data_IF_773304320950
#
_entry.id   IF_773304320950
#
_cell.length_a   1.000
_cell.length_b   1.000
_cell.length_c   1.000
_cell.angle_alpha   90.00
_cell.angle_beta   90.00
_cell.angle_gamma   90.00
#
_symmetry.space_group_name_H-M   'P 1'
#
loop_
_entity.id
_entity.type
_entity.pdbx_description
1 polymer ?
#
# COMPACT_ATOMS: atom_id res chain seq x y z
N UNK A 1 10.16 6.36 -34.66
CA UNK A 1 9.45 5.45 -34.40
C UNK A 1 9.45 5.48 -32.64
N UNK A 2 10.84 5.30 -31.96
CA UNK A 2 10.78 5.82 -30.60
C UNK A 2 9.60 6.40 -29.76
N UNK A 3 9.47 7.90 -30.20
CA UNK A 3 8.75 8.86 -29.84
C UNK A 3 7.23 8.64 -30.07
N UNK A 4 6.99 8.33 -30.79
CA UNK A 4 5.58 7.77 -31.37
C UNK A 4 4.82 6.58 -30.23
N UNK A 5 5.81 5.45 -29.99
CA UNK A 5 5.58 4.29 -29.11
C UNK A 5 5.43 5.34 -27.87
N UNK A 6 6.31 6.09 -27.35
CA UNK A 6 6.02 6.68 -25.89
C UNK A 6 5.05 7.80 -25.66
N UNK A 7 4.59 8.45 -26.86
CA UNK A 7 3.27 9.11 -27.19
C UNK A 7 1.75 8.07 -26.69
N UNK A 8 2.11 7.13 -27.76
CA UNK A 8 0.94 5.97 -27.67
C UNK A 8 1.12 5.48 -26.06
N UNK A 9 1.58 5.04 -25.64
CA UNK A 9 1.80 4.62 -24.22
C UNK A 9 1.51 5.40 -23.37
N UNK A 10 1.41 6.84 -23.14
CA UNK A 10 0.46 7.87 -22.39
C UNK A 10 -0.68 7.58 -22.95
N UNK A 11 -1.17 7.75 -23.76
CA UNK A 11 -2.30 7.76 -24.15
C UNK A 11 -3.27 6.64 -23.58
N UNK A 12 -2.55 5.27 -23.71
CA UNK A 12 -2.97 3.75 -23.29
C UNK A 12 -2.72 3.95 -21.53
N UNK A 13 -2.44 4.31 -20.89
CA UNK A 13 -2.49 4.91 -19.52
C UNK A 13 -3.29 5.59 -19.09
N UNK A 14 -3.66 6.40 -19.79
CA UNK A 14 -4.41 7.49 -19.64
C UNK A 14 -6.26 7.21 -20.32
N UNK A 15 -6.07 6.19 -21.40
CA UNK A 15 -7.39 5.71 -21.07
C UNK A 15 -7.44 4.39 -20.13
N UNK A 16 -6.61 3.78 -19.98
CA UNK A 16 -7.18 2.60 -19.08
C UNK A 16 -7.59 3.19 -17.42
N UNK A 17 -7.20 4.31 -17.17
CA UNK A 17 -7.69 4.94 -16.37
C UNK A 17 -8.57 5.61 -16.80
N UNK A 18 -9.85 6.00 -17.22
CA UNK A 18 -11.51 6.55 -17.34
C UNK A 18 -11.87 4.86 -17.88
N UNK A 19 -11.50 4.20 -18.54
CA UNK A 19 -12.30 3.17 -18.60
C UNK A 19 -12.72 2.63 -17.51
N UNK A 20 -11.96 2.33 -16.48
CA UNK A 20 -11.89 1.29 -14.81
C UNK A 20 -13.21 2.36 -14.34
N UNK A 21 -13.92 3.53 -14.84
CA UNK A 21 -14.72 4.19 -13.80
C UNK A 21 -16.29 4.20 -14.17
N UNK A 22 -16.58 3.61 -15.02
CA UNK A 22 -18.11 3.49 -15.85
C UNK A 22 -18.94 2.85 -15.19
N UNK A 23 -18.32 1.47 -14.45
CA UNK A 23 -19.05 0.17 -14.11
C UNK A 23 -19.30 0.09 -12.64
N UNK A 24 -20.78 0.27 -12.10
CA UNK A 24 -21.25 0.02 -11.00
C UNK A 24 -21.23 -1.18 -10.04
N UNK A 25 -20.98 -2.42 -11.24
CA UNK A 25 -20.62 -3.89 -10.27
C UNK A 25 -19.48 -4.04 -10.93
N UNK A 26 -19.00 -5.43 -10.59
CA UNK A 26 -18.02 -5.77 -11.21
C UNK A 26 -18.30 -6.76 -12.15
N UNK A 27 -17.71 -6.88 -13.27
CA UNK A 27 -18.19 -7.50 -14.64
C UNK A 27 -17.27 -9.29 -14.23
N UNK A 28 -18.05 -10.15 -14.64
CA UNK A 28 -17.81 -11.46 -13.98
C UNK A 28 -16.79 -11.88 -15.08
N UNK A 29 -16.48 -13.14 -15.20
CA UNK A 29 -14.61 -13.51 -16.16
C UNK A 29 -15.20 -13.84 -17.86
N UNK A 30 -16.75 -13.70 -17.95
CA UNK A 30 -17.51 -14.43 -18.94
C UNK A 30 -18.03 -12.83 -19.89
N UNK A 31 -18.47 -12.09 -19.06
CA UNK A 31 -18.49 -10.58 -19.62
C UNK A 31 -17.27 -10.04 -19.93
N UNK A 32 -16.29 -9.79 -19.58
CA UNK A 32 -14.82 -9.59 -19.43
C UNK A 32 -14.53 -10.15 -20.73
N UNK A 33 -14.34 -11.32 -20.75
CA UNK A 33 -14.14 -12.23 -22.48
C UNK A 33 -15.34 -11.73 -23.55
N UNK A 34 -16.33 -11.60 -23.11
CA UNK A 34 -17.15 -11.15 -23.81
C UNK A 34 -17.07 -9.68 -24.97
N UNK A 35 -16.63 -8.69 -23.86
CA UNK A 35 -16.12 -7.19 -23.89
C UNK A 35 -15.03 -6.99 -25.16
N UNK A 36 -14.51 -8.09 -24.17
CA UNK A 36 -12.60 -7.98 -25.09
C UNK A 36 -13.04 -8.55 -26.64
N UNK A 37 -14.27 -9.89 -27.10
CA UNK A 37 -14.49 -10.28 -28.25
C UNK A 37 -15.18 -9.82 -28.83
N UNK A 38 -15.62 -8.59 -28.61
CA UNK A 38 -16.90 -7.27 -29.20
C UNK A 38 -15.75 -6.08 -29.73
N UNK A 39 -14.92 -6.10 -28.90
CA UNK A 39 -13.78 -4.81 -29.75
C UNK A 39 -13.10 -5.36 -30.45
N UNK A 40 -12.79 -6.46 -30.50
CA UNK A 40 -11.82 -7.36 -31.64
C UNK A 40 -13.08 -6.89 -32.77
N UNK A 41 -13.79 -7.42 -32.96
CA UNK A 41 -14.82 -7.14 -34.32
C UNK A 41 -15.17 -5.84 -34.43
N UNK A 42 -15.01 -4.69 -33.41
CA UNK A 42 -15.58 -3.12 -34.14
C UNK A 42 -14.01 -2.88 -34.62
N UNK A 43 -12.78 -2.93 -33.95
CA UNK A 43 -11.59 -2.83 -34.62
C UNK A 43 -11.32 -3.06 -36.22
N UNK A 44 -12.37 -4.26 -36.39
CA UNK A 44 -11.78 -5.11 -38.08
C UNK A 44 -12.81 -4.08 -38.86
N UNK A 45 -14.15 -4.02 -37.99
CA UNK A 45 -15.62 -3.07 -38.94
C UNK A 45 -15.00 -1.76 -39.26
N UNK A 46 -13.69 -0.99 -38.54
CA UNK A 46 -13.27 0.38 -38.28
C UNK A 46 -12.03 -0.03 -39.70
N UNK A 47 -11.40 -0.95 -39.42
CA UNK A 47 -10.13 -1.42 -40.41
C UNK A 47 -10.73 -1.37 -42.29
N UNK A 48 -12.19 -2.31 -41.90
CA UNK A 48 -12.77 -2.58 -43.12
C UNK A 48 -13.30 -1.46 -44.15
N UNK A 49 -14.13 -0.34 -43.10
CA UNK A 49 -14.52 0.68 -43.49
C UNK A 49 -13.76 1.93 -44.17
N UNK A 50 -13.00 1.76 -43.41
CA UNK A 50 -11.71 2.54 -43.99
C UNK A 50 -11.18 2.47 -45.39
N UNK A 51 -10.86 1.41 -45.71
CA UNK A 51 -10.33 0.78 -46.80
C UNK A 51 -11.63 1.34 -48.13
N UNK A 52 -12.67 1.38 -47.86
CA UNK A 52 -13.52 1.36 -48.90
C UNK A 52 -14.27 2.92 -48.96
N UNK A 53 -13.88 3.78 -48.35
CA UNK A 53 -13.67 5.49 -48.38
C UNK A 53 -12.33 6.00 -48.91
N UNK A 54 -11.61 4.93 -49.70
CA UNK A 54 -10.42 6.12 -50.53
C UNK A 54 -10.16 6.25 -51.55
N UNK A 55 -10.57 7.53 -52.06
CA UNK A 55 -10.58 8.33 -53.17
C UNK A 55 -11.03 9.26 -53.04
N UNK A 56 -10.51 10.47 -51.99
CA UNK A 56 -10.60 12.25 -52.39
C UNK A 56 -8.97 12.23 -52.19
N UNK A 57 -8.45 12.97 -52.62
CA UNK A 57 -7.02 13.53 -52.51
C UNK A 57 -7.30 15.06 -51.76
N UNK A 58 -6.64 14.93 -50.45
CA UNK A 58 -6.84 16.57 -49.77
C UNK A 58 -5.83 17.72 -50.41
N UNK A 59 -5.87 18.76 -50.90
CA UNK A 59 -4.78 19.83 -50.87
C UNK A 59 -4.55 19.67 -49.90
N UNK A 60 -2.86 20.48 -50.44
CA UNK A 60 -2.30 20.83 -49.48
C UNK A 60 -2.86 22.28 -48.49
N UNK A 61 -2.72 22.17 -47.36
CA UNK A 61 -3.36 23.31 -46.49
C UNK A 61 -1.64 23.07 -45.37
N UNK A 62 -1.48 24.66 -45.40
CA UNK A 62 -0.18 25.17 -44.05
C UNK A 62 -0.30 25.04 -42.79
N UNK A 63 1.27 24.31 -42.70
CA UNK A 63 1.39 24.25 -41.41
C UNK A 63 1.26 25.78 -40.53
N UNK A 64 0.53 25.44 -39.75
CA UNK A 64 0.28 26.77 -38.62
C UNK A 64 -0.57 25.84 -37.25
N UNK A 65 -0.40 25.28 -36.51
CA UNK A 65 -1.27 24.77 -35.07
C UNK A 65 -1.59 23.41 -34.80
N UNK A 66 -0.20 23.35 -34.22
CA UNK A 66 0.73 22.57 -33.50
C UNK A 66 0.10 22.97 -32.04
N UNK A 67 -1.23 23.18 -31.69
CA UNK A 67 -2.00 23.19 -29.92
C UNK A 67 -1.07 22.61 -29.13
N UNK A 68 -0.05 23.02 -28.80
CA UNK A 68 0.98 22.64 -27.55
C UNK A 68 -0.29 22.67 -26.19
N UNK A 69 -0.95 21.70 -25.54
CA UNK A 69 -1.44 21.40 -24.50
C UNK A 69 -0.22 21.49 -23.35
N UNK A 70 -0.07 23.40 -23.43
CA UNK A 70 0.92 24.07 -22.33
C UNK A 70 0.07 23.30 -21.11
N UNK A 71 0.25 23.01 -20.15
CA UNK A 71 -0.20 22.73 -18.58
C UNK A 71 0.10 24.21 -18.23
N UNK A 72 -0.33 25.06 -17.39
CA UNK A 72 -0.02 26.13 -16.80
C UNK A 72 0.97 25.59 -15.92
N UNK A 73 1.76 26.29 -16.01
CA UNK A 73 2.82 26.64 -15.09
C UNK A 73 2.02 27.70 -14.06
N UNK A 74 2.64 27.04 -12.92
CA UNK A 74 1.68 28.13 -12.18
C UNK A 74 0.49 27.68 -11.54
N UNK A 75 0.24 26.94 -10.35
CA UNK A 75 -1.04 26.93 -9.40
C UNK A 75 -0.89 25.41 -8.50
N UNK A 76 -0.10 25.45 -7.69
CA UNK A 76 0.89 25.06 -6.98
C UNK A 76 0.31 25.00 -5.50
N UNK A 77 0.00 26.60 -5.74
CA UNK A 77 -0.17 27.51 -4.35
C UNK A 77 -1.64 27.46 -3.54
N UNK A 78 -2.23 26.31 -4.29
CA UNK A 78 -3.78 25.62 -3.51
C UNK A 78 -3.50 24.79 -2.81
N UNK A 79 -2.85 24.01 -2.46
CA UNK A 79 -2.47 22.79 -1.93
C UNK A 79 -1.80 22.35 -0.69
N UNK A 80 -0.97 23.72 -0.50
CA UNK A 80 -0.53 24.15 0.53
C UNK A 80 -1.45 24.97 1.61
N UNK A 81 -2.01 25.07 2.29
CA UNK A 81 -2.44 25.87 3.24
C UNK A 81 -1.25 25.89 4.25
N UNK A 82 -0.48 26.85 4.25
CA UNK A 82 0.92 27.21 5.18
C UNK A 82 0.58 27.46 6.07
N UNK A 83 -0.46 27.22 7.41
CA UNK A 83 -0.21 27.46 8.71
C UNK A 83 1.04 27.80 9.09
N UNK A 84 1.81 29.34 9.05
CA UNK A 84 3.26 29.11 9.62
C UNK A 84 3.68 28.67 11.08
N UNK A 85 4.41 27.33 10.87
CA UNK A 85 4.80 26.80 12.03
C UNK A 85 5.39 27.68 12.79
N UNK A 86 4.41 28.75 14.13
CA UNK A 86 5.38 28.73 14.93
C UNK A 86 6.22 27.25 15.59
N UNK A 87 7.34 27.73 16.36
CA UNK A 87 8.21 26.74 16.96
C UNK A 87 7.43 26.15 17.94
N UNK A 88 6.64 25.26 17.80
CA UNK A 88 6.10 24.26 19.39
C UNK A 88 6.24 22.94 18.97
N UNK A 89 6.82 22.83 20.18
CA UNK A 89 7.02 21.02 20.59
C UNK A 89 6.10 20.16 19.47
N UNK A 90 6.62 19.45 18.52
CA UNK A 90 6.29 18.88 17.70
C UNK A 90 4.85 17.88 18.22
N UNK A 91 3.94 18.15 18.44
CA UNK A 91 3.18 17.48 19.37
C UNK A 91 2.87 16.11 18.72
N UNK A 92 3.06 14.83 18.59
CA UNK A 92 3.39 13.42 18.58
C UNK A 92 1.88 12.99 17.71
N UNK A 93 1.87 13.10 16.31
CA UNK A 93 0.67 12.77 15.79
C UNK A 93 -0.06 10.78 16.17
N UNK A 94 -0.58 10.57 16.41
CA UNK A 94 -1.49 9.52 16.40
C UNK A 94 -1.75 9.28 15.26
N UNK A 95 -1.57 8.21 14.72
CA UNK A 95 -1.58 8.07 12.80
C UNK A 95 -1.91 6.46 12.93
N UNK A 96 -2.01 6.26 11.81
CA UNK A 96 -2.84 4.53 11.21
C UNK A 96 -2.47 4.20 9.92
N UNK A 97 -2.36 3.14 9.16
CA UNK A 97 -2.72 2.99 7.98
C UNK A 97 -3.75 2.61 7.79
N UNK A 98 -4.38 2.80 6.21
CA UNK A 98 -5.69 2.20 5.69
C UNK A 98 -5.02 1.34 4.50
N UNK A 99 -5.01 0.09 5.08
CA UNK A 99 -4.69 -0.89 3.59
C UNK A 99 -5.84 -1.69 3.00
N UNK A 100 -6.51 -1.09 2.58
CA UNK A 100 -7.71 -1.69 1.89
C UNK A 100 -7.71 -1.14 0.46
N UNK A 101 -8.22 -2.22 -0.82
CA UNK A 101 -8.45 -1.98 -1.93
C UNK A 101 -9.79 -0.78 -2.26
N UNK A 102 -10.66 -0.49 -1.43
CA UNK A 102 -11.52 0.30 -1.40
C UNK A 102 -11.61 1.25 -0.25
N UNK A 103 -11.48 2.46 -0.50
CA UNK A 103 -11.46 3.72 0.19
C UNK A 103 -13.12 3.44 0.55
N UNK A 104 -13.41 3.28 1.96
CA UNK A 104 -14.71 3.06 2.50
C UNK A 104 -14.70 3.21 3.82
N UNK A 105 -14.81 4.07 5.27
CA UNK A 105 -14.97 4.62 5.79
C UNK A 105 -16.45 4.04 6.93
N UNK A 106 -16.83 3.25 7.61
CA UNK A 106 -18.01 2.64 8.26
C UNK A 106 -18.07 3.56 9.46
N UNK A 107 -19.07 3.82 9.95
CA UNK A 107 -19.49 4.58 10.89
C UNK A 107 -18.51 4.38 12.59
N UNK A 108 -18.10 3.11 12.69
CA UNK A 108 -16.97 2.59 13.12
C UNK A 108 -15.78 3.40 13.61
N UNK A 109 -15.18 3.12 12.28
CA UNK A 109 -14.05 3.60 11.31
C UNK A 109 -13.80 5.36 12.11
N UNK A 110 -15.48 6.13 11.16
CA UNK A 110 -14.99 7.55 11.66
C UNK A 110 -15.25 7.85 13.62
N UNK A 111 -15.76 6.94 13.93
CA UNK A 111 -15.79 7.25 15.50
C UNK A 111 -14.42 6.77 15.99
N UNK A 112 -13.66 5.54 15.67
CA UNK A 112 -11.79 5.08 15.95
C UNK A 112 -11.05 6.14 15.78
N UNK A 113 -10.94 7.18 14.49
CA UNK A 113 -10.13 8.01 14.24
C UNK A 113 -10.69 9.46 15.23
N UNK A 114 -12.52 9.95 15.33
CA UNK A 114 -12.19 11.18 16.35
C UNK A 114 -11.69 10.54 17.59
N UNK A 115 -12.19 9.48 17.93
CA UNK A 115 -12.07 9.07 19.40
C UNK A 115 -10.61 8.75 20.41
N UNK A 116 -9.75 8.60 18.87
CA UNK A 116 -8.10 8.15 19.23
C UNK A 116 -7.33 9.04 18.70
N UNK A 117 -8.29 10.48 18.49
CA UNK A 117 -7.67 11.81 17.99
C UNK A 117 -6.58 11.54 16.60
N UNK A 118 -6.71 10.49 16.03
CA UNK A 118 -6.36 10.45 14.86
C UNK A 118 -5.94 11.53 13.99
N UNK A 119 -4.47 12.16 13.67
CA UNK A 119 -4.55 12.95 12.88
C UNK A 119 -3.80 12.78 11.25
N UNK A 120 -3.23 11.33 11.41
CA UNK A 120 -2.45 11.75 9.99
C UNK A 120 -3.05 9.72 9.35
N UNK A 121 -3.19 9.61 8.40
CA UNK A 121 -3.94 8.23 7.37
C UNK A 121 -2.40 8.29 6.34
N UNK A 122 -1.86 6.77 6.50
CA UNK A 122 -0.83 6.20 5.19
C UNK A 122 -1.82 5.68 4.42
N UNK A 123 -2.51 6.19 3.72
CA UNK A 123 -3.31 5.47 2.72
C UNK A 123 -3.06 4.93 1.64
N UNK A 124 -3.08 3.35 1.30
CA UNK A 124 -3.05 2.75 0.12
C UNK A 124 -3.35 3.25 -1.13
N UNK A 125 -2.39 3.69 -2.12
CA UNK A 125 -3.17 3.96 -3.22
C UNK A 125 -3.57 3.44 -4.80
N UNK A 126 -2.17 3.01 -4.71
CA UNK A 126 -1.86 1.48 -5.33
C UNK A 126 -0.57 0.85 -5.42
N UNK A 127 -0.04 -0.47 -5.97
CA UNK A 127 0.55 -1.17 -6.26
C UNK A 127 1.46 -1.13 -7.55
N UNK A 128 3.10 -0.87 -7.26
CA UNK A 128 3.21 -1.37 -8.64
C UNK A 128 4.09 -2.49 -8.93
N UNK A 129 3.88 -3.51 -9.45
CA UNK A 129 4.35 -4.72 -10.22
C UNK A 129 5.12 -4.59 -11.51
N UNK A 130 5.73 -5.55 -12.00
CA UNK A 130 6.17 -6.03 -12.99
C UNK A 130 5.34 -7.15 -13.81
N UNK A 131 4.74 -6.99 -14.87
CA UNK A 131 3.55 -7.68 -15.13
C UNK A 131 3.60 -7.79 -16.69
N UNK A 132 3.66 -9.40 -17.00
CA UNK A 132 3.76 -10.12 -18.58
C UNK A 132 1.97 -9.09 -19.07
N UNK A 133 2.31 -8.27 -20.05
CA UNK A 133 1.52 -7.98 -21.06
C UNK A 133 0.81 -8.78 -22.03
N UNK A 134 -0.01 -8.34 -22.79
CA UNK A 134 -0.52 -9.67 -23.95
C UNK A 134 0.45 -9.86 -25.33
N UNK A 135 1.31 -9.30 -25.23
CA UNK A 135 2.39 -9.39 -25.82
C UNK A 135 3.56 -10.42 -25.39
N UNK A 136 3.32 -10.74 -24.67
CA UNK A 136 4.73 -11.76 -23.66
C UNK A 136 5.36 -10.58 -23.10
N UNK A 137 5.41 -9.35 -23.18
CA UNK A 137 6.43 -8.16 -22.58
C UNK A 137 6.27 -8.29 -21.47
N UNK A 138 7.32 -8.00 -20.39
CA UNK A 138 7.16 -7.87 -19.25
C UNK A 138 7.34 -5.98 -19.12
N UNK A 139 6.25 -5.57 -18.36
CA UNK A 139 5.77 -4.63 -18.20
C UNK A 139 5.93 -3.58 -17.04
N UNK A 140 6.27 -2.95 -16.00
CA UNK A 140 5.92 -1.79 -15.18
C UNK A 140 4.72 -1.19 -15.33
N UNK A 141 3.85 -1.48 -14.05
CA UNK A 141 2.37 -1.31 -14.34
C UNK A 141 1.90 -0.89 -12.94
N UNK A 142 1.33 -0.06 -12.30
CA UNK A 142 0.11 -0.03 -11.06
C UNK A 142 -1.11 -0.82 -11.22
N UNK A 143 -0.99 -1.33 -10.10
CA UNK A 143 -2.19 -2.46 -9.97
C UNK A 143 -2.65 -2.30 -8.85
N UNK A 144 -4.32 -2.87 -8.62
CA UNK A 144 -4.55 -2.91 -7.02
C UNK A 144 -4.82 -1.16 -6.66
N UNK A 145 -5.29 -0.32 -7.58
CA UNK A 145 -5.64 0.93 -7.37
C UNK A 145 -6.61 0.87 -6.30
N UNK A 146 -6.73 2.01 -5.48
CA UNK A 146 -7.87 1.97 -4.48
C UNK A 146 -8.92 2.92 -5.09
N UNK A 147 -9.98 2.15 -4.40
CA UNK A 147 -11.45 2.64 -5.36
C UNK A 147 -11.82 3.35 -4.17
N UNK A 148 -12.50 4.75 -4.45
CA UNK A 148 -12.14 6.14 -3.53
C UNK A 148 -14.33 5.67 -3.63
N UNK A 149 -14.85 5.41 -2.25
CA UNK A 149 -16.30 5.38 -2.04
C UNK A 149 -17.01 6.29 -1.06
N UNK A 150 -15.73 6.77 -0.56
CA UNK A 150 -15.78 8.17 0.77
C UNK A 150 -14.77 9.33 0.46
N UNK A 151 -15.44 10.39 1.09
CA UNK A 151 -14.38 11.23 1.30
C UNK A 151 -13.58 11.82 2.70
N UNK A 152 -12.55 12.44 2.12
CA UNK A 152 -11.42 12.13 3.34
C UNK A 152 -12.08 13.06 4.42
N UNK A 153 -11.67 12.81 5.91
CA UNK A 153 -12.55 13.63 6.70
C UNK A 153 -11.62 14.39 7.07
N UNK A 154 -12.55 15.77 7.12
CA UNK A 154 -11.65 17.08 7.10
C UNK A 154 -10.65 17.22 8.68
N UNK A 155 -9.27 17.92 8.26
CA UNK A 155 -8.11 17.42 9.66
C UNK A 155 -7.41 16.48 9.85
N UNK A 156 -7.56 15.29 8.99
CA UNK A 156 -6.74 14.40 8.91
C UNK A 156 -5.39 14.83 7.97
N UNK A 157 -4.55 14.58 7.75
CA UNK A 157 -3.39 14.55 7.02
C UNK A 157 -3.22 13.14 6.44
N UNK A 158 -3.21 12.69 4.69
CA UNK A 158 -2.97 11.84 4.10
C UNK A 158 -1.80 11.64 3.41
N UNK A 159 -1.09 10.70 3.65
CA UNK A 159 0.18 9.84 3.22
C UNK A 159 -0.12 9.18 2.32
N UNK A 160 0.08 9.56 0.98
CA UNK A 160 -0.41 8.72 0.09
C UNK A 160 0.75 7.57 -0.30
N UNK A 161 0.39 6.14 0.15
CA UNK A 161 1.44 5.17 0.31
C UNK A 161 1.26 4.37 -1.27
N UNK A 162 2.16 3.77 -1.50
CA UNK A 162 2.46 2.85 -3.02
C UNK A 162 3.70 1.72 -2.49
N UNK A 163 2.56 0.55 -2.72
CA UNK A 163 3.71 -0.24 -2.69
C UNK A 163 4.37 -0.79 -3.77
N UNK A 164 5.59 -0.98 -3.52
CA UNK A 164 6.56 -1.58 -5.06
C UNK A 164 7.31 -2.84 -4.98
N UNK A 165 6.81 -3.91 -5.85
CA UNK A 165 6.98 -4.92 -5.31
C UNK A 165 8.97 -4.83 -5.87
N UNK A 166 9.50 -5.86 -5.39
CA UNK A 166 10.82 -6.15 -6.01
C UNK A 166 10.57 -6.48 -7.32
N UNK A 167 10.10 -7.05 -7.76
CA UNK A 167 10.06 -7.55 -8.87
C UNK A 167 10.03 -5.94 -10.03
N UNK A 168 9.30 -5.28 -9.89
CA UNK A 168 9.25 -3.88 -10.44
C UNK A 168 10.60 -3.24 -10.34
N UNK A 169 10.89 -2.94 -9.08
CA UNK A 169 12.44 -2.15 -8.97
C UNK A 169 13.05 -2.94 -9.16
N UNK A 170 13.48 -4.10 -9.49
CA UNK A 170 14.90 -5.01 -10.13
C UNK A 170 15.14 -4.59 -11.47
N UNK A 171 14.37 -4.58 -12.44
CA UNK A 171 13.99 -4.26 -13.64
C UNK A 171 14.08 -2.99 -14.05
N UNK A 172 13.59 -1.63 -13.56
CA UNK A 172 13.38 -1.11 -13.80
C UNK A 172 12.85 0.23 -12.61
N UNK A 173 13.73 1.26 -12.43
CA UNK A 173 13.90 2.15 -11.59
C UNK A 173 13.45 3.66 -12.35
N UNK A 174 12.99 3.67 -13.25
CA UNK A 174 12.73 4.68 -14.07
C UNK A 174 11.43 5.63 -14.24
N UNK A 175 10.41 4.76 -13.38
CA UNK A 175 8.97 5.25 -13.46
C UNK A 175 8.82 6.20 -12.17
N UNK A 176 9.51 6.87 -11.65
CA UNK A 176 9.72 7.69 -10.66
C UNK A 176 8.48 8.77 -10.71
N UNK A 177 9.12 9.72 -12.23
CA UNK A 177 8.26 10.59 -12.36
C UNK A 177 6.07 10.42 -12.84
N UNK A 178 6.33 9.28 -12.91
CA UNK A 178 5.00 8.22 -13.64
C UNK A 178 4.32 8.36 -12.78
N UNK A 179 5.02 7.26 -11.21
CA UNK A 179 3.98 7.33 -10.04
C UNK A 179 3.93 8.57 -9.82
N UNK A 180 4.80 9.93 -9.49
CA UNK A 180 4.48 10.99 -9.10
C UNK A 180 2.90 11.56 -9.65
N UNK A 181 3.03 11.49 -11.30
CA UNK A 181 2.16 12.22 -11.87
C UNK A 181 1.18 11.57 -11.41
N UNK A 182 1.14 10.57 -11.41
CA UNK A 182 -0.42 9.36 -11.25
C UNK A 182 -1.31 9.54 -9.92
N UNK A 183 0.13 9.49 -8.68
CA UNK A 183 -0.52 10.00 -7.15
C UNK A 183 -1.00 11.63 -7.21
N UNK A 184 -0.49 12.39 -8.12
CA UNK A 184 -0.91 13.87 -8.48
C UNK A 184 -2.65 13.83 -8.79
N UNK A 185 -2.57 13.19 -10.03
CA UNK A 185 -3.86 12.71 -10.53
C UNK A 185 -5.12 12.47 -9.79
N UNK A 186 -4.76 11.48 -8.69
CA UNK A 186 -5.50 10.56 -7.87
C UNK A 186 -5.60 11.81 -6.52
N UNK A 187 -4.93 12.75 -6.06
CA UNK A 187 -5.32 13.45 -5.13
C UNK A 187 -5.95 14.69 -5.75
N UNK A 188 -6.06 15.49 -6.95
CA UNK A 188 -6.46 16.18 -7.50
C UNK A 188 -8.02 15.62 -8.07
N UNK A 189 -8.51 14.21 -8.86
CA UNK A 189 -9.44 13.82 -8.44
C UNK A 189 -9.98 13.43 -7.23
N UNK A 190 -10.29 13.01 -6.40
CA UNK A 190 -10.42 12.73 -5.37
C UNK A 190 -10.75 14.07 -4.20
N UNK A 191 -10.18 15.37 -4.55
CA UNK A 191 -9.79 16.26 -3.55
C UNK A 191 -9.60 16.31 -2.05
N UNK A 192 -8.22 15.61 -2.19
CA UNK A 192 -7.50 15.52 -1.03
C UNK A 192 -6.14 16.11 -1.34
N UNK A 193 -6.53 17.38 -0.23
CA UNK A 193 -5.65 18.69 -0.44
C UNK A 193 -4.87 18.61 1.05
N UNK A 194 -4.88 18.11 1.94
CA UNK A 194 -3.64 18.25 3.13
C UNK A 194 -2.71 16.68 3.61
N UNK A 195 -1.54 17.38 2.33
CA UNK A 195 -1.17 16.06 1.82
C UNK A 195 0.23 16.84 2.60
N UNK A 196 1.55 16.05 2.98
CA UNK A 196 2.81 16.41 3.67
C UNK A 196 3.92 15.70 3.16
N UNK A 197 3.62 15.03 2.69
CA UNK A 197 4.47 13.74 2.74
C UNK A 197 3.70 12.62 1.76
N UNK A 198 4.68 12.10 0.79
CA UNK A 198 4.77 10.41 0.06
C UNK A 198 5.29 9.43 0.88
N UNK A 199 4.62 8.20 0.64
CA UNK A 199 5.24 7.18 1.24
C UNK A 199 5.69 6.29 0.22
N UNK A 200 6.58 5.27 0.39
CA UNK A 200 7.00 4.58 -0.53
C UNK A 200 7.17 3.28 0.70
N UNK A 201 6.45 2.13 -0.20
CA UNK A 201 6.41 0.88 0.62
C UNK A 201 7.35 0.10 -0.01
N UNK A 202 8.43 -0.67 0.17
CA UNK A 202 9.18 -1.59 -0.21
C UNK A 202 10.01 -2.55 0.10
N UNK A 203 9.77 -3.90 -0.03
CA UNK A 203 10.88 -5.09 0.53
C UNK A 203 11.99 -5.39 -0.24
N UNK A 204 12.84 -3.95 -0.11
CA UNK A 204 14.55 -4.11 -0.83
C UNK A 204 15.16 -4.66 -0.02
N UNK A 205 15.32 -5.51 -0.90
CA UNK A 205 16.60 -6.20 -0.05
C UNK A 205 18.12 -6.41 -0.68
N UNK A 206 19.66 -6.44 -0.80
CA UNK A 206 20.74 -6.32 -1.00
C UNK A 206 21.13 -6.25 -2.55
N UNK A 207 19.90 -7.29 -3.24
CA UNK A 207 20.45 -7.22 -4.82
C UNK A 207 19.41 -5.98 -5.58
N UNK A 208 18.42 -5.10 -4.44
CA UNK A 208 17.94 -4.03 -5.65
C UNK A 208 17.98 -2.86 -4.66
N UNK A 209 18.58 -2.96 -3.09
CA UNK A 209 18.91 -1.73 -2.84
C UNK A 209 19.04 -0.73 -3.81
N UNK A 210 20.20 -0.81 -4.63
CA UNK A 210 20.95 0.31 -5.48
C UNK A 210 19.77 0.84 -6.17
N UNK A 211 19.18 0.26 -7.11
CA UNK A 211 17.82 0.25 -8.10
C UNK A 211 16.79 1.35 -6.84
N UNK A 212 16.27 0.74 -5.84
CA UNK A 212 15.59 0.96 -5.16
C UNK A 212 16.14 3.05 -4.58
N UNK A 213 17.48 2.76 -4.38
CA UNK A 213 18.63 4.41 -3.87
C UNK A 213 17.62 5.09 -5.14
N UNK A 214 18.38 4.49 -6.01
CA UNK A 214 18.58 5.80 -7.62
C UNK A 214 16.80 5.86 -7.26
N UNK A 215 15.86 4.91 -7.49
CA UNK A 215 14.31 5.67 -8.03
C UNK A 215 13.98 6.54 -6.07
N UNK A 216 14.47 6.22 -5.01
CA UNK A 216 13.93 6.85 -4.02
C UNK A 216 14.49 8.73 -4.19
N UNK A 217 15.84 8.48 -5.04
CA UNK A 217 16.38 9.55 -5.27
C UNK A 217 15.89 10.52 -6.19
N UNK A 218 15.52 10.14 -7.34
CA UNK A 218 14.71 10.95 -8.30
C UNK A 218 13.35 10.89 -7.87
N UNK A 219 12.71 10.52 -6.67
CA UNK A 219 10.96 10.76 -6.45
C UNK A 219 11.50 11.87 -5.35
N UNK A 220 12.32 11.81 -4.49
CA UNK A 220 12.40 12.78 -3.43
C UNK A 220 12.72 13.99 -4.40
N UNK A 221 13.99 14.49 -4.82
CA UNK A 221 13.71 15.43 -6.13
C UNK A 221 12.47 16.09 -6.70
N UNK A 222 11.64 15.04 -7.18
CA UNK A 222 10.25 15.55 -7.51
C UNK A 222 9.52 16.26 -6.44
N UNK A 223 9.37 15.69 -5.43
CA UNK A 223 8.96 15.79 -4.03
C UNK A 223 9.27 17.43 -3.44
N UNK A 224 10.49 17.41 -3.74
CA UNK A 224 11.05 18.47 -2.77
C UNK A 224 10.85 20.05 -3.39
N UNK A 225 10.44 19.08 -4.83
CA UNK A 225 10.11 20.99 -5.72
C UNK A 225 8.76 21.53 -5.33
N UNK A 226 8.12 20.38 -4.96
CA UNK A 226 6.34 20.88 -4.46
C UNK A 226 6.66 21.06 -3.10
N UNK A 227 7.45 21.47 -2.31
CA UNK A 227 7.72 21.17 -0.48
C UNK A 227 7.26 19.91 0.04
N UNK A 228 7.16 18.84 -0.51
CA UNK A 228 6.95 17.72 0.07
C UNK A 228 7.87 16.75 0.67
N UNK A 229 7.72 15.81 1.53
CA UNK A 229 8.57 14.82 1.99
C UNK A 229 8.89 13.48 1.41
N UNK A 230 9.44 12.72 1.54
CA UNK A 230 9.44 11.45 0.73
C UNK A 230 9.62 10.52 2.16
N UNK A 231 8.77 9.36 2.55
CA UNK A 231 9.07 8.34 3.20
C UNK A 231 9.36 7.29 3.17
N UNK A 232 10.25 6.40 3.63
CA UNK A 232 9.73 4.84 3.31
C UNK A 232 9.32 3.76 4.58
N UNK A 233 9.04 2.57 4.13
CA UNK A 233 8.81 1.39 5.10
C UNK A 233 10.51 1.38 5.49
N UNK A 234 10.33 0.81 6.57
CA UNK A 234 11.74 0.10 7.33
C UNK A 234 11.68 -1.08 7.95
N UNK A 235 12.16 -2.25 7.40
CA UNK A 235 11.99 -3.49 7.99
C UNK A 235 13.29 -3.76 8.72
N UNK A 236 13.03 -4.33 9.83
CA UNK A 236 13.98 -4.77 11.38
C UNK A 236 15.37 -5.02 10.43
N UNK A 237 15.48 -5.96 9.53
CA UNK A 237 16.30 -6.58 9.47
C UNK A 237 17.62 -5.26 8.30
N UNK A 238 16.65 -4.41 8.00
CA UNK A 238 17.42 -2.98 7.16
C UNK A 238 18.10 -2.23 8.19
N UNK A 239 17.60 -2.30 9.41
CA UNK A 239 18.42 -1.39 10.61
C UNK A 239 20.06 -1.44 10.37
N UNK A 240 20.17 -2.81 9.67
CA UNK A 240 21.69 -2.33 9.91
C UNK A 240 22.31 -2.49 8.60
N UNK A 241 21.88 -1.85 7.89
CA UNK A 241 22.00 -1.61 6.17
C UNK A 241 21.86 0.19 6.09
N UNK A 242 22.73 0.16 4.92
CA UNK A 242 22.41 1.90 4.38
C UNK A 242 20.93 2.28 4.24
N UNK A 243 21.18 3.59 5.11
CA UNK A 243 20.21 4.00 4.65
C UNK A 243 19.40 4.21 3.11
N UNK A 244 18.13 4.27 3.19
CA UNK A 244 17.38 4.64 2.19
C UNK A 244 17.71 6.37 1.97
N UNK A 245 18.11 7.00 0.82
CA UNK A 245 17.72 8.75 0.44
C UNK A 245 16.57 9.23 0.47
N UNK A 246 15.68 9.09 1.53
CA UNK A 246 14.39 9.71 2.23
C UNK A 246 14.66 10.62 3.49
N UNK A 247 13.57 11.25 3.42
CA UNK A 247 13.52 12.10 4.65
C UNK A 247 12.99 11.87 5.96
N UNK A 248 12.36 10.76 5.96
CA UNK A 248 12.09 9.87 6.88
C UNK A 248 12.12 8.35 6.60
N UNK A 249 11.72 7.49 8.23
CA UNK A 249 11.11 6.39 8.13
C UNK A 249 10.07 6.25 8.72
N UNK A 250 9.50 4.93 8.11
CA UNK A 250 8.24 4.28 9.32
C UNK A 250 8.95 2.47 9.25
N UNK A 251 9.51 2.28 11.07
CA UNK A 251 9.26 0.94 11.01
C UNK A 251 8.58 0.19 11.68
N UNK A 252 8.87 -0.91 10.79
CA UNK A 252 7.14 -1.63 10.40
C UNK A 252 7.80 -3.11 11.46
N UNK A 253 7.18 -3.08 12.96
CA UNK A 253 7.18 -3.60 14.01
C UNK A 253 5.97 -5.27 13.95
N UNK A 254 5.65 -5.70 12.72
CA UNK A 254 5.16 -6.51 12.58
C UNK A 254 5.92 -7.68 11.17
N UNK A 255 4.97 -9.00 11.35
CA UNK A 255 5.85 -10.01 10.50
C UNK A 255 7.22 -10.21 10.58
N UNK A 256 7.48 -10.06 12.18
CA UNK A 256 8.49 -10.68 12.65
C UNK A 256 9.18 -11.98 12.69
N UNK A 257 7.93 -12.94 12.32
CA UNK A 257 8.24 -14.40 12.57
C UNK A 257 8.26 -14.92 11.01
N UNK A 258 8.59 -16.32 10.81
CA UNK A 258 8.21 -16.80 9.27
C UNK A 258 6.95 -17.56 9.51
N UNK A 259 6.16 -17.85 8.41
CA UNK A 259 4.85 -17.91 8.70
C UNK A 259 4.83 -19.20 7.70
N UNK A 260 5.95 -19.34 7.09
CA UNK A 260 6.70 -21.00 6.46
C UNK A 260 7.33 -22.28 7.45
N UNK A 261 6.99 -21.40 9.01
CA UNK A 261 8.03 -22.51 9.87
C UNK A 261 6.13 -22.87 10.62
N UNK A 262 6.12 -24.18 10.46
CA UNK A 262 5.34 -24.87 11.17
C UNK A 262 5.60 -24.58 12.76
N UNK A 263 6.73 -24.51 13.44
CA UNK A 263 7.26 -24.57 14.92
C UNK A 263 6.83 -22.73 15.15
N UNK A 264 6.69 -21.88 14.19
CA UNK A 264 6.62 -20.42 14.79
C UNK A 264 5.21 -20.18 15.69
N UNK A 265 4.96 -19.70 16.81
CA UNK A 265 3.97 -19.65 17.38
C UNK A 265 3.09 -18.57 17.10
N UNK A 266 3.62 -17.22 16.51
CA UNK A 266 3.19 -15.98 16.06
C UNK A 266 3.80 -15.61 15.21
N UNK A 267 3.78 -15.04 13.78
CA UNK A 267 4.47 -14.88 12.87
C UNK A 267 4.35 -13.00 12.73
N UNK A 268 3.01 -12.75 12.97
CA UNK A 268 2.69 -11.18 13.19
C UNK A 268 3.82 -10.51 14.25
N UNK A 269 3.74 -10.99 15.07
CA UNK A 269 4.79 -9.97 16.03
C UNK A 269 5.11 -10.86 17.33
N UNK A 270 6.20 -10.73 17.44
CA UNK A 270 7.16 -11.51 18.79
C UNK A 270 8.55 -10.57 18.98
N UNK A 271 8.49 -10.53 20.11
CA UNK A 271 9.46 -9.85 21.77
C UNK A 271 10.64 -10.52 20.72
N UNK A 272 10.57 -12.05 21.20
CA UNK A 272 11.77 -12.39 21.23
C UNK A 272 12.59 -12.12 19.25
N UNK A 273 11.63 -12.09 18.30
CA UNK A 273 12.27 -11.88 16.78
C UNK A 273 12.42 -10.32 16.77
N UNK A 274 12.07 -9.56 17.47
CA UNK A 274 12.81 -7.84 17.42
C UNK A 274 13.55 -8.11 18.34
N UNK A 275 14.09 -8.47 19.12
CA UNK A 275 15.16 -8.52 20.02
C UNK A 275 16.44 -9.11 19.87
N UNK A 276 15.97 -9.77 18.57
CA UNK A 276 17.74 -10.99 18.28
C UNK A 276 17.82 -9.50 16.99
N UNK A 277 17.26 -8.61 16.59
CA UNK A 277 17.46 -6.99 15.98
C UNK A 277 18.19 -6.25 16.71
N UNK A 278 17.76 -5.90 17.63
CA UNK A 278 18.03 -5.09 18.45
C UNK A 278 19.08 -5.38 19.78
N UNK A 279 20.16 -6.09 19.39
CA UNK A 279 20.92 -6.82 20.63
C UNK A 279 21.52 -5.31 21.05
N UNK A 280 21.95 -4.26 20.86
CA UNK A 280 22.51 -3.33 20.98
C UNK A 280 21.98 -1.81 20.80
N UNK A 281 22.03 -0.86 21.18
CA UNK A 281 21.35 0.21 21.05
C UNK A 281 21.41 0.37 19.52
N UNK A 282 20.61 0.64 19.08
CA UNK A 282 20.87 1.59 17.42
C UNK A 282 20.62 2.99 17.18
N UNK A 283 21.13 3.71 16.63
CA UNK A 283 20.89 4.41 15.65
C UNK A 283 20.72 4.60 14.51
N UNK A 284 19.36 4.97 14.27
CA UNK A 284 19.37 4.62 12.80
C UNK A 284 19.46 6.29 11.64
N UNK A 285 20.09 6.38 11.20
CA UNK A 285 20.71 7.71 10.09
C UNK A 285 19.32 8.23 9.32
N UNK A 286 18.21 8.01 10.05
CA UNK A 286 16.76 8.75 9.76
C UNK A 286 15.80 8.97 10.70
N UNK A 287 15.00 9.91 11.20
CA UNK A 287 13.82 9.85 11.89
C UNK A 287 13.23 9.47 11.48
N UNK A 288 12.68 8.08 12.88
CA UNK A 288 11.62 7.08 12.68
C UNK A 288 9.91 7.42 13.48
N UNK A 289 8.95 6.90 12.69
CA UNK A 289 8.01 6.62 13.34
C UNK A 289 8.03 5.04 13.04
N UNK A 290 7.12 4.46 14.09
CA UNK A 290 6.68 3.18 15.03
C UNK A 290 5.36 2.57 14.45
N UNK A 291 5.56 1.39 13.43
CA UNK A 291 4.39 0.99 12.89
C UNK A 291 4.04 -0.31 13.89
N UNK A 292 2.88 -0.26 14.70
CA UNK A 292 2.48 -1.57 15.58
C UNK A 292 1.03 -2.23 15.12
N UNK A 293 1.37 -3.80 14.58
CA UNK A 293 0.12 -4.50 14.15
C UNK A 293 -1.34 -4.38 14.91
N UNK A 294 -2.21 -4.21 14.43
CA UNK A 294 -3.69 -4.44 15.11
C UNK A 294 -4.34 -5.84 14.68
N UNK A 295 -4.15 -6.57 13.84
CA UNK A 295 -4.44 -7.74 12.81
C UNK A 295 -4.51 -9.11 13.47
N UNK A 296 -5.21 -9.89 13.16
CA UNK A 296 -5.26 -11.24 12.73
C UNK A 296 -5.36 -12.10 11.40
N UNK A 297 -4.24 -13.19 11.75
CA UNK A 297 -4.77 -14.28 10.45
C UNK A 297 -5.09 -15.73 10.62
N UNK A 298 -5.48 -16.62 10.41
CA UNK A 298 -5.09 -17.79 10.16
C UNK A 298 -4.58 -18.38 8.93
N UNK A 299 -2.83 -19.26 9.48
CA UNK A 299 -1.89 -19.76 8.57
C UNK A 299 -2.73 -20.63 8.09
N UNK A 300 -2.98 -21.36 7.41
CA UNK A 300 -3.46 -23.12 6.53
C UNK A 300 -2.06 -23.32 6.48
N UNK A 301 -2.18 -24.88 7.11
CA UNK A 301 -0.70 -25.77 7.14
C UNK A 301 -2.06 -27.31 6.27
N UNK A 302 -0.45 -27.59 5.40
CA UNK A 302 -0.99 -28.72 4.91
C UNK A 302 0.17 -29.70 4.78
N UNK A 303 -0.03 -30.78 6.26
CA UNK A 303 1.25 -31.13 6.03
C UNK A 303 2.54 -30.99 7.16
N UNK A 304 2.04 -29.83 7.86
CA UNK A 304 3.28 -29.15 7.57
C UNK A 304 3.58 -27.92 7.02
N UNK A 305 3.09 -28.10 5.90
CA UNK A 305 3.68 -26.78 4.85
C UNK A 305 2.60 -25.48 4.60
N UNK A 306 3.13 -24.67 4.42
CA UNK A 306 2.32 -23.22 4.75
C UNK A 306 1.63 -23.63 3.34
N UNK A 307 0.44 -23.48 3.63
CA UNK A 307 -0.46 -23.26 1.99
C UNK A 307 -1.25 -21.51 1.46
N UNK A 308 -1.57 -21.02 2.54
CA UNK A 308 -2.31 -19.47 2.67
C UNK A 308 -2.59 -19.40 3.82
N UNK A 309 -2.56 -17.63 4.06
CA UNK A 309 -3.11 -16.62 5.05
C UNK A 309 -4.49 -16.43 4.61
N UNK A 310 -5.55 -16.80 5.54
CA UNK A 310 -6.75 -16.62 5.78
C UNK A 310 -7.34 -15.89 6.76
N UNK A 311 -7.94 -14.77 6.49
CA UNK A 311 -8.51 -13.72 7.18
C UNK A 311 -9.77 -13.46 8.38
N UNK A 312 -10.56 -14.10 7.52
CA UNK A 312 -11.81 -14.55 7.39
C UNK A 312 -12.56 -15.58 8.60
N UNK A 313 -11.57 -16.42 8.95
CA UNK A 313 -12.04 -17.78 9.85
C UNK A 313 -12.93 -17.43 11.02
N UNK A 314 -14.00 -18.17 11.11
CA UNK A 314 -15.12 -18.23 11.86
C UNK A 314 -14.45 -19.60 12.74
N UNK A 315 -13.84 -19.27 13.59
CA UNK A 315 -13.54 -20.25 14.64
C UNK A 315 -14.29 -20.89 15.83
N UNK A 316 -15.59 -20.03 15.82
CA UNK A 316 -16.52 -20.56 16.42
C UNK A 316 -17.52 -21.35 16.02
N UNK A 317 -17.16 -21.77 15.15
CA UNK A 317 -17.64 -22.66 14.24
C UNK A 317 -17.32 -24.33 14.79
N UNK A 318 -17.54 -24.89 15.65
CA UNK A 318 -17.42 -26.24 16.64
C UNK A 318 -17.64 -27.32 15.30
N UNK A 319 -18.46 -26.94 14.56
CA UNK A 319 -18.78 -28.20 13.73
C UNK A 319 -17.71 -28.19 12.08
N UNK A 320 -16.77 -27.09 12.14
CA UNK A 320 -15.88 -27.65 11.06
C UNK A 320 -14.36 -26.99 11.73
N UNK A 321 -14.60 -26.72 13.19
CA UNK A 321 -12.94 -26.33 14.07
C UNK A 321 -13.25 -26.71 15.43
N UNK A 322 -12.08 -27.54 15.61
CA UNK A 322 -11.53 -27.98 16.93
C UNK A 322 -10.56 -27.28 16.98
N UNK A 323 -10.48 -26.58 18.31
CA UNK A 323 -9.36 -25.82 19.14
C UNK A 323 -8.36 -26.61 19.61
N UNK A 324 -7.34 -27.25 19.37
CA UNK A 324 -5.91 -27.41 19.53
C UNK A 324 -4.90 -26.92 20.80
N UNK A 325 -4.12 -27.34 21.24
CA UNK A 325 -3.07 -26.75 21.74
C UNK A 325 -2.28 -25.38 21.05
N UNK A 326 -1.88 -24.22 21.53
CA UNK A 326 -0.96 -23.26 20.95
C UNK A 326 -1.27 -22.50 19.90
N UNK A 327 -2.83 -22.26 19.74
CA UNK A 327 -3.58 -21.08 19.04
C UNK A 327 -4.14 -21.87 17.77
N UNK A 328 -3.73 -23.43 17.72
CA UNK A 328 -4.11 -24.21 16.67
C UNK A 328 -5.16 -24.60 16.27
N UNK A 329 -6.23 -24.89 15.13
CA UNK A 329 -7.49 -25.25 15.60
C UNK A 329 -7.38 -26.86 13.54
N UNK A 330 -7.80 -27.52 14.31
CA UNK A 330 -8.21 -29.13 13.36
C UNK A 330 -8.69 -28.38 12.63
N UNK A 331 -9.05 -28.69 11.41
CA UNK A 331 -10.29 -28.91 10.44
C UNK A 331 -11.12 -30.12 10.33
N UNK A 332 -12.44 -30.08 10.55
CA UNK A 332 -13.27 -31.51 10.67
C UNK A 332 -14.28 -32.00 9.84
N UNK A 333 -13.97 -30.49 9.13
CA UNK A 333 -15.23 -30.77 7.91
C UNK A 333 -14.72 -29.79 6.63
N UNK A 334 -14.46 -30.48 5.62
CA UNK A 334 -14.11 -30.33 4.08
C UNK A 334 -14.82 -28.86 3.89
N UNK A 335 -14.21 -27.76 3.49
CA UNK A 335 -15.52 -26.49 2.78
C UNK A 335 -13.92 -26.10 1.87
N UNK A 336 -15.58 -24.66 1.78
CA UNK A 336 -14.74 -23.82 0.72
C UNK A 336 -14.20 -22.44 1.85
N UNK A 337 -13.32 -21.52 2.28
CA UNK A 337 -13.14 -20.44 1.79
C UNK A 337 -12.24 -19.42 1.50
N UNK A 338 -12.75 -18.19 1.28
CA UNK A 338 -11.82 -16.88 0.76
C UNK A 338 -11.06 -17.69 -0.44
N UNK A 339 -12.22 -18.86 -1.16
CA UNK A 339 -11.57 -19.11 -2.53
C UNK A 339 -10.75 -20.65 -2.30
N UNK A 340 -10.24 -20.34 -1.25
CA UNK A 340 -9.55 -21.95 -0.78
C UNK A 340 -10.07 -22.94 -0.38
N UNK A 341 -9.71 -24.47 -1.08
CA UNK A 341 -10.01 -25.24 -0.54
C UNK A 341 -9.68 -25.53 0.79
N UNK A 342 -10.34 -26.14 1.54
CA UNK A 342 -9.75 -26.19 3.26
C UNK A 342 -9.98 -27.96 3.18
N UNK A 343 -9.38 -28.64 3.78
CA UNK A 343 -9.40 -30.37 3.85
C UNK A 343 -9.84 -30.16 5.43
N UNK A 344 -10.64 -31.42 5.32
CA UNK A 344 -10.50 -32.50 6.53
C UNK A 344 -8.67 -32.68 7.25
N UNK A 345 -8.84 -32.64 8.11
CA UNK A 345 -7.35 -32.92 9.01
C UNK A 345 -6.58 -31.73 8.66
N UNK A 346 -6.93 -30.60 7.67
CA UNK A 346 -5.93 -29.42 7.90
C UNK A 346 -5.39 -28.64 9.54
N UNK A 347 -4.52 -28.03 9.46
CA UNK A 347 -4.33 -27.35 10.39
C UNK A 347 -4.66 -26.13 10.00
N UNK A 348 -5.60 -25.22 10.87
CA UNK A 348 -5.29 -23.98 10.96
C UNK A 348 -4.30 -22.96 11.72
N UNK A 349 -3.26 -22.38 12.20
CA UNK A 349 -2.83 -21.89 13.32
C UNK A 349 -3.21 -20.41 13.50
N UNK A 350 -3.75 -20.11 14.19
CA UNK A 350 -4.39 -18.34 14.63
C UNK A 350 -3.79 -17.38 15.43
N UNK A 351 -3.01 -16.50 14.63
CA UNK A 351 -1.80 -15.38 14.67
C UNK A 351 -3.12 -14.39 15.28
N UNK A 352 -2.51 -13.62 16.59
CA UNK A 352 -2.86 -12.78 17.00
C UNK A 352 -2.18 -11.85 17.32
N UNK A 353 -1.88 -10.24 16.64
CA UNK A 353 -1.66 -9.06 17.47
C UNK A 353 -2.53 -8.86 19.00
N UNK A 354 -1.33 -9.05 20.13
CA UNK A 354 -1.91 -8.81 21.30
C UNK A 354 -1.77 -7.46 21.91
N UNK A 355 -2.12 -6.37 22.61
CA UNK A 355 -1.79 -5.44 23.51
C UNK A 355 -0.19 -5.97 24.20
N UNK A 356 -0.38 -6.75 24.87
CA UNK A 356 0.56 -6.91 25.85
C UNK A 356 2.29 -7.45 24.94
N UNK A 357 1.82 -7.98 23.90
CA UNK A 357 3.06 -8.40 23.36
C UNK A 357 3.50 -7.17 22.39
N UNK A 358 2.76 -5.79 21.97
CA UNK A 358 3.10 -4.74 21.41
C UNK A 358 3.50 -3.79 22.26
N UNK A 359 3.60 -3.80 23.79
CA UNK A 359 3.61 -2.54 24.83
C UNK A 359 5.00 -3.59 25.13
N UNK A 360 5.51 -4.66 25.07
CA UNK A 360 6.80 -5.56 25.27
C UNK A 360 7.64 -5.32 24.24
N UNK A 361 7.19 -4.73 22.74
CA UNK A 361 8.28 -4.39 22.06
C UNK A 361 8.00 -2.84 21.69
N UNK A 362 7.28 -2.81 22.20
CA UNK A 362 7.38 -1.00 22.60
C UNK A 362 8.50 -0.33 23.93
N UNK A 363 8.37 -0.80 24.86
CA UNK A 363 9.48 -0.91 25.46
C UNK A 363 10.91 -1.02 25.03
N UNK A 364 10.81 -2.14 24.45
CA UNK A 364 12.32 -2.70 24.00
C UNK A 364 12.99 -1.63 22.76
N UNK A 365 11.98 -1.07 21.93
CA UNK A 365 12.41 0.25 21.18
C UNK A 365 12.76 1.17 21.56
N UNK A 366 11.84 1.64 22.96
CA UNK A 366 12.54 2.85 23.89
C UNK A 366 13.93 2.56 24.43
N UNK A 367 14.26 1.63 25.22
CA UNK A 367 15.44 1.46 25.26
C UNK A 367 16.57 0.97 24.63
N UNK A 368 16.52 0.57 23.03
CA UNK A 368 17.12 0.23 22.53
C UNK A 368 17.17 1.40 20.97
N UNK A 369 16.75 2.34 20.92
CA UNK A 369 16.46 2.98 19.99
C UNK A 369 16.98 4.36 20.32
N UNK A 370 17.70 5.28 19.85
CA UNK A 370 18.35 6.52 20.60
C UNK A 370 17.35 7.52 19.38
N UNK A 371 16.14 7.07 19.51
CA UNK A 371 15.24 7.90 18.59
C UNK A 371 14.66 9.34 19.41
N UNK A 372 14.54 10.46 19.19
CA UNK A 372 13.68 11.53 19.23
C UNK A 372 12.15 10.98 18.78
N UNK A 373 11.40 11.19 20.17
CA UNK A 373 10.30 10.77 20.02
C UNK A 373 9.36 10.33 18.44
N UNK A 374 9.45 9.14 17.92
CA UNK A 374 8.62 9.52 16.89
C UNK A 374 7.08 8.73 16.73
N UNK A 375 6.27 9.18 15.88
CA UNK A 375 5.37 8.89 16.32
C UNK A 375 4.81 7.25 16.20
N UNK A 376 3.74 6.87 16.82
CA UNK A 376 3.07 5.60 17.31
C UNK A 376 2.03 5.58 15.48
N UNK A 377 2.56 4.67 14.91
CA UNK A 377 1.52 4.14 13.72
C UNK A 377 0.98 2.98 14.08
N UNK A 378 -0.32 2.77 14.02
CA UNK A 378 -1.55 1.65 13.68
C UNK A 378 -1.57 0.67 12.51
N UNK A 379 -1.26 -0.49 12.39
CA UNK A 379 -1.62 -1.23 11.00
C UNK A 379 -2.33 -2.41 11.41
N UNK A 380 -3.85 -2.31 10.83
CA UNK A 380 -4.54 -0.94 9.98
C UNK A 380 -5.83 -0.72 10.37
N UNK A 381 -6.51 0.13 10.23
CA UNK A 381 -7.95 0.49 10.11
C UNK A 381 -8.99 -0.09 9.71
N UNK A 382 -9.12 -1.06 10.39
CA UNK A 382 -10.04 -2.57 10.33
C UNK A 382 -10.76 -2.52 11.55
N UNK A 383 -12.21 -2.57 11.36
CA UNK A 383 -13.22 -2.66 12.46
C UNK A 383 -13.50 -3.96 12.96
N UNK A 384 -13.34 -4.98 12.47
CA UNK A 384 -12.82 -6.23 13.35
C UNK A 384 -11.71 -6.79 13.43
N UNK A 385 -10.51 -6.27 13.23
CA UNK A 385 -9.17 -6.41 13.87
C UNK A 385 -9.16 -5.16 15.12
N UNK A 386 -9.44 -3.91 14.93
CA UNK A 386 -9.57 -3.23 16.21
C UNK A 386 -10.10 -2.90 17.61
N UNK A 387 -11.19 -4.25 17.09
CA UNK A 387 -12.46 -4.54 18.41
C UNK A 387 -12.39 -5.51 19.34
N UNK A 388 -10.87 -6.26 18.50
CA UNK A 388 -10.00 -7.30 19.92
C UNK A 388 -9.24 -6.18 20.71
N UNK A 389 -9.43 -5.44 20.80
CA UNK A 389 -8.57 -4.07 21.59
C UNK A 389 -9.27 -3.08 22.56
N UNK A 390 -9.68 -3.05 23.66
CA UNK A 390 -10.04 -2.44 24.65
C UNK A 390 -9.53 -0.54 24.18
N UNK A 391 -10.34 0.18 24.70
CA UNK A 391 -10.07 1.35 24.51
C UNK A 391 -9.36 2.09 24.60
N UNK A 392 -8.34 1.62 26.58
CA UNK A 392 -7.87 1.98 27.13
C UNK A 392 -6.31 1.60 26.38
N UNK A 393 -6.17 0.56 25.93
CA UNK A 393 -5.01 -0.50 25.21
C UNK A 393 -4.61 0.40 24.21
N UNK A 394 -5.74 0.64 23.16
CA UNK A 394 -5.31 1.40 21.56
C UNK A 394 -4.50 2.62 22.60
N UNK A 395 -5.16 3.88 23.62
CA UNK A 395 -4.95 4.91 24.05
C UNK A 395 -3.20 4.93 24.65
N UNK A 396 -3.31 3.87 25.35
CA UNK A 396 -1.38 2.94 25.86
C UNK A 396 -0.75 3.24 24.36
N UNK A 397 -1.06 2.33 23.49
CA UNK A 397 -0.19 2.38 22.68
C UNK A 397 -0.11 3.02 22.04
N UNK A 398 -0.75 4.46 21.74
CA UNK A 398 -0.39 5.09 21.24
C UNK A 398 0.41 6.61 21.89
N UNK A 399 0.58 6.12 23.79
CA UNK A 399 0.98 7.12 24.28
C UNK A 399 2.70 6.54 24.54
N UNK A 400 3.56 8.20 24.42
CA UNK A 400 4.87 7.85 24.36
C UNK A 400 5.09 6.77 25.58
N UNK A 401 6.27 6.29 25.31
CA UNK A 401 6.98 5.11 27.01
C UNK A 401 8.09 6.66 27.33
N UNK A 402 7.90 6.96 28.86
CA UNK A 402 8.68 7.82 29.32
C UNK A 402 10.69 7.42 29.54
#
# INVERSE_FOLDING_TARGET
MKSALQKFRIAIWALMSLVACDSKEPMTSDEAANWVANMKCSFVLIIVLGVLCGCVRPKKADSSGAESIDMPESKIDTLVSVEAASDSLQVAKNAIYYWKTVFRLTEYDRQFLKKHHIRKIYLRMFDVDRVENADWELEVIPIATTLFQDTIPAGIEIVPTVYITTKAIRHDSDFAELMYKRIYAMLMRHQIRNVQEIQVDCDWTASTQDSFFGFCQKLRNLLHADSLSLSATIRLHQLKKKVPPVDKGVLMLYNTGSIYNPETKNSILSYKDVEAYLKSNITYGLPLDFAYPTYSWGILMEERNFRVILHEVNFSDTLRYKKMTGGNYLVLQEHYLENHHIRKGNIIRLENSTFSEIMRVKRLIASKMASESGNTVLYHLDSLNLSMFEEKEINQIYTPIP
#
